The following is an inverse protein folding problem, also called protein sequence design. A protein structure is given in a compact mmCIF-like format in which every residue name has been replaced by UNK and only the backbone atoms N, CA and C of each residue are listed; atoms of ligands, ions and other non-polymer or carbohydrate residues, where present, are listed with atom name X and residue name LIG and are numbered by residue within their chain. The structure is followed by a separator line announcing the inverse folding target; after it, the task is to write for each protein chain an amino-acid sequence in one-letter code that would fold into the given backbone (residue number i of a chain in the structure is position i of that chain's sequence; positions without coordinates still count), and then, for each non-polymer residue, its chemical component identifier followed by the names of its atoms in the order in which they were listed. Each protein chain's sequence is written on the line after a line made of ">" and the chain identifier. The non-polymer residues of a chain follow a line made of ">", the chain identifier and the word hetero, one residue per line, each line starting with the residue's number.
data_IF_527253638660
#
_entry.id   IF_527253638660
#
_cell.length_a   1.000
_cell.length_b   1.000
_cell.length_c   1.000
_cell.angle_alpha   90.00
_cell.angle_beta   90.00
_cell.angle_gamma   90.00
#
_symmetry.space_group_name_H-M   'P 1'
#
loop_
_entity.id
_entity.type
_entity.pdbx_description
1 polymer ?
#
# COMPACT_ATOMS: atom_id res chain seq x y z
N UNK A 1 5.95 5.97 65.04
CA UNK A 1 7.08 5.91 63.88
C UNK A 1 6.46 4.67 63.04
N UNK A 2 5.77 3.77 63.10
CA UNK A 2 5.00 2.63 62.83
C UNK A 2 4.49 3.31 61.16
N UNK A 3 3.47 4.10 61.55
CA UNK A 3 2.76 4.47 60.21
C UNK A 3 3.17 4.99 58.61
N UNK A 4 4.04 5.72 58.96
CA UNK A 4 4.92 5.67 57.92
C UNK A 4 5.47 4.99 57.43
N UNK A 5 6.40 4.07 57.99
CA UNK A 5 6.72 2.87 56.96
C UNK A 5 5.93 2.08 56.19
N UNK A 6 4.93 1.62 56.94
CA UNK A 6 3.52 0.81 56.00
C UNK A 6 3.35 1.83 54.78
N UNK A 7 2.96 3.29 55.24
CA UNK A 7 2.96 4.15 53.87
C UNK A 7 3.74 3.96 52.70
N UNK A 8 5.26 4.13 53.06
CA UNK A 8 6.17 3.89 51.94
C UNK A 8 6.16 2.72 51.44
N UNK A 9 5.93 1.25 52.07
CA UNK A 9 6.03 0.15 51.59
C UNK A 9 4.65 -0.20 50.61
N UNK A 10 3.94 0.64 50.66
CA UNK A 10 2.45 0.87 49.98
C UNK A 10 2.86 1.45 48.69
N UNK A 11 3.80 2.68 49.09
CA UNK A 11 4.00 3.11 48.32
C UNK A 11 4.77 2.28 47.18
N UNK A 12 6.27 1.57 47.19
CA UNK A 12 7.17 0.97 46.51
C UNK A 12 6.55 -0.35 45.72
N UNK A 13 5.57 -0.90 46.30
CA UNK A 13 4.50 -1.34 45.92
C UNK A 13 4.21 -0.94 44.42
N UNK A 14 3.51 -0.14 44.89
CA UNK A 14 2.59 0.41 43.54
C UNK A 14 3.67 0.89 42.48
N UNK A 15 5.27 1.50 42.76
CA UNK A 15 5.97 1.93 41.89
C UNK A 15 6.88 1.01 41.60
N UNK A 16 6.57 -0.82 41.89
CA UNK A 16 7.63 -1.66 41.48
C UNK A 16 6.82 -2.57 40.55
N UNK A 17 4.94 -2.02 40.70
CA UNK A 17 4.46 -2.66 39.77
C UNK A 17 4.05 -1.79 38.54
N UNK A 18 4.37 -0.46 38.63
CA UNK A 18 4.50 0.54 37.38
C UNK A 18 5.60 0.50 36.71
N UNK A 19 6.96 -0.37 37.29
CA UNK A 19 8.13 -0.08 36.82
C UNK A 19 8.53 -1.74 36.31
N UNK A 20 7.31 -1.94 36.16
CA UNK A 20 7.62 -3.98 36.07
C UNK A 20 8.67 -4.69 36.57
N UNK A 21 9.05 -4.34 37.80
CA UNK A 21 9.90 -4.98 38.54
C UNK A 21 9.42 -6.12 39.39
N UNK A 22 9.69 -6.88 38.90
CA UNK A 22 9.03 -8.80 39.14
C UNK A 22 9.97 -9.05 41.09
N UNK A 23 9.05 -8.48 41.89
CA UNK A 23 9.89 -8.58 43.66
C UNK A 23 9.81 -10.26 44.09
N UNK A 24 9.19 -11.18 43.20
CA UNK A 24 8.91 -12.52 43.41
C UNK A 24 10.12 -13.10 43.03
N UNK A 25 10.49 -12.62 41.61
CA UNK A 25 11.79 -12.76 41.09
C UNK A 25 12.83 -12.56 41.80
N UNK A 26 12.96 -11.88 42.33
CA UNK A 26 14.17 -10.84 42.84
C UNK A 26 14.45 -11.51 44.07
N UNK A 27 13.20 -12.29 45.08
CA UNK A 27 13.49 -13.13 46.09
C UNK A 27 14.12 -14.27 45.84
N UNK A 28 13.40 -15.03 44.57
CA UNK A 28 13.45 -16.18 44.00
C UNK A 28 11.93 -17.13 44.90
N UNK A 29 11.32 -16.88 44.84
CA UNK A 29 10.06 -17.11 45.56
C UNK A 29 8.41 -16.84 44.85
N UNK A 30 7.97 -18.33 45.19
CA UNK A 30 6.77 -17.82 44.13
C UNK A 30 5.87 -17.08 44.71
N UNK A 31 4.53 -16.78 43.91
CA UNK A 31 3.52 -15.57 44.51
C UNK A 31 2.47 -16.57 45.88
N UNK A 32 2.86 -18.01 45.68
CA UNK A 32 2.19 -18.85 46.75
C UNK A 32 2.78 -19.08 48.40
N UNK A 33 4.33 -17.97 48.15
CA UNK A 33 5.24 -18.93 49.21
C UNK A 33 5.00 -17.64 50.76
N UNK A 34 4.60 -18.33 51.48
CA UNK A 34 4.40 -18.04 53.28
C UNK A 34 5.19 -16.83 53.39
N UNK A 35 4.78 -15.97 54.39
CA UNK A 35 5.65 -15.09 54.81
C UNK A 35 6.75 -15.46 55.48
N UNK A 36 6.49 -16.41 56.07
CA UNK A 36 7.65 -17.40 57.20
C UNK A 36 9.14 -18.02 56.18
N UNK A 37 8.51 -18.51 54.82
CA UNK A 37 9.32 -18.89 53.95
C UNK A 37 9.97 -17.77 52.96
N UNK A 38 9.19 -16.84 52.77
CA UNK A 38 9.89 -15.16 52.45
C UNK A 38 11.26 -15.03 53.08
N UNK A 39 11.18 -14.75 54.07
CA UNK A 39 12.15 -14.20 55.36
C UNK A 39 13.32 -15.38 55.41
N UNK A 40 13.32 -16.62 54.75
CA UNK A 40 14.58 -18.00 54.73
C UNK A 40 14.63 -17.78 53.50
N UNK A 41 14.19 -17.56 52.39
CA UNK A 41 14.70 -17.52 51.03
C UNK A 41 15.44 -15.66 50.83
N UNK A 42 15.01 -14.92 51.93
CA UNK A 42 15.80 -13.47 51.47
C UNK A 42 17.02 -13.50 52.45
N UNK A 43 17.18 -14.87 52.92
CA UNK A 43 18.71 -14.68 54.37
C UNK A 43 19.44 -15.49 53.27
N UNK A 44 18.89 -16.45 52.71
CA UNK A 44 20.09 -17.53 51.32
C UNK A 44 20.55 -16.62 50.33
N UNK A 45 19.71 -15.68 49.69
CA UNK A 45 19.74 -15.18 48.35
C UNK A 45 20.45 -13.71 48.67
N UNK A 46 20.61 -12.97 50.18
CA UNK A 46 21.09 -11.97 50.71
C UNK A 46 22.56 -11.98 50.56
N UNK A 47 23.10 -13.32 50.83
CA UNK A 47 24.51 -13.46 50.52
C UNK A 47 25.33 -13.80 49.50
N UNK A 48 24.52 -12.94 48.19
CA UNK A 48 24.73 -12.90 47.16
C UNK A 48 24.92 -11.21 46.89
N UNK A 49 24.06 -10.95 47.05
CA UNK A 49 23.83 -9.23 46.97
C UNK A 49 24.54 -8.16 48.42
N UNK A 50 25.15 -8.74 49.13
CA UNK A 50 25.71 -8.46 50.67
C UNK A 50 27.05 -7.59 50.43
N UNK A 51 26.96 -6.05 50.65
CA UNK A 51 28.17 -5.57 50.88
C UNK A 51 29.48 -6.18 51.21
N UNK A 52 29.23 -7.16 52.55
CA UNK A 52 30.94 -7.87 52.76
C UNK A 52 31.00 -8.71 51.31
N UNK A 53 29.81 -9.26 50.88
CA UNK A 53 30.33 -10.47 50.05
C UNK A 53 30.28 -10.15 48.60
N UNK A 54 29.63 -9.31 48.35
CA UNK A 54 30.10 -9.00 46.52
C UNK A 54 30.98 -8.02 46.42
N UNK A 55 31.97 -7.53 47.33
CA UNK A 55 33.05 -6.73 46.74
C UNK A 55 33.02 -5.38 46.08
N UNK A 56 33.89 -5.79 44.73
CA UNK A 56 33.82 -4.72 43.63
C UNK A 56 32.43 -5.13 43.14
N UNK A 57 31.78 -6.34 42.69
CA UNK A 57 30.67 -6.45 42.14
C UNK A 57 29.03 -5.92 42.99
N UNK A 58 29.35 -5.07 44.33
CA UNK A 58 28.34 -4.70 44.74
C UNK A 58 27.64 -3.37 44.18
N UNK A 59 26.06 -3.82 43.95
CA UNK A 59 25.29 -2.63 43.38
C UNK A 59 24.44 -2.27 44.25
N UNK A 60 24.75 -1.09 45.18
CA UNK A 60 23.78 -0.44 46.01
C UNK A 60 22.04 -0.54 45.86
N UNK A 61 22.08 0.21 44.48
CA UNK A 61 21.03 0.03 44.13
C UNK A 61 19.57 -1.09 43.89
N UNK A 62 20.15 -2.41 43.73
CA UNK A 62 20.13 -3.43 43.73
C UNK A 62 20.00 -4.20 44.91
N UNK A 63 20.69 -3.80 46.10
CA UNK A 63 20.38 -4.38 47.55
C UNK A 63 19.27 -3.25 48.17
N UNK A 64 19.27 -2.37 47.92
CA UNK A 64 18.35 -1.22 48.56
C UNK A 64 16.86 -1.72 48.13
N UNK A 65 16.86 -2.22 46.78
CA UNK A 65 15.47 -3.00 45.91
C UNK A 65 15.12 -4.15 47.06
N UNK A 66 16.14 -5.43 46.72
CA UNK A 66 16.14 -6.20 47.43
C UNK A 66 16.03 -6.70 48.88
N UNK A 67 16.07 -5.42 49.53
CA UNK A 67 15.79 -5.23 51.20
C UNK A 67 14.38 -4.77 51.05
N UNK A 68 13.93 -3.85 50.03
CA UNK A 68 12.92 -3.38 49.80
C UNK A 68 11.63 -4.47 49.10
N UNK A 69 12.11 -5.08 48.59
CA UNK A 69 11.20 -5.90 48.00
C UNK A 69 10.72 -7.62 49.03
N UNK A 70 11.42 -7.41 50.35
CA UNK A 70 11.02 -8.48 51.11
C UNK A 70 10.81 -7.74 51.60
N UNK A 71 10.61 -6.31 52.46
CA UNK A 71 9.94 -5.60 53.34
C UNK A 71 8.27 -5.66 52.73
N UNK A 72 8.22 -5.02 51.08
CA UNK A 72 7.18 -5.18 50.72
C UNK A 72 6.22 -6.39 50.68
N UNK A 73 6.45 -7.87 50.55
CA UNK A 73 5.99 -9.25 50.44
C UNK A 73 6.09 -9.64 51.81
N UNK A 74 6.70 -9.03 52.69
CA UNK A 74 6.47 -9.70 54.25
C UNK A 74 5.32 -8.82 54.82
N UNK A 75 4.54 -7.61 54.26
CA UNK A 75 3.61 -7.00 55.15
C UNK A 75 2.13 -7.11 54.14
N UNK A 76 1.16 -7.71 54.93
CA UNK A 76 -0.24 -8.11 53.80
C UNK A 76 -0.70 -7.18 53.16
N UNK A 77 -0.29 -5.96 53.56
CA UNK A 77 -1.03 -4.98 52.74
C UNK A 77 -0.44 -3.68 51.54
N UNK A 78 0.53 -4.12 51.53
CA UNK A 78 1.51 -4.14 50.53
C UNK A 78 1.76 -5.44 49.56
N UNK A 79 2.11 -6.23 49.62
CA UNK A 79 1.62 -7.15 49.12
C UNK A 79 0.92 -7.59 48.35
N UNK A 80 -0.88 -6.98 48.99
CA UNK A 80 -1.73 -7.27 48.26
C UNK A 80 -1.98 -6.10 47.17
N UNK A 81 -1.32 -4.71 47.67
CA UNK A 81 -1.31 -3.19 46.26
C UNK A 81 -0.43 -3.88 45.36
N UNK A 82 1.03 -4.57 45.32
CA UNK A 82 1.86 -5.02 44.41
C UNK A 82 0.76 -5.67 43.52
N UNK A 83 0.15 -7.23 44.17
CA UNK A 83 -0.77 -8.18 43.25
C UNK A 83 -1.63 -7.78 42.42
N UNK A 84 -2.69 -6.61 43.36
CA UNK A 84 -3.60 -5.84 42.61
C UNK A 84 -3.33 -4.93 41.80
N UNK A 85 -2.30 -4.26 41.61
CA UNK A 85 -1.94 -3.45 40.51
C UNK A 85 -0.92 -3.85 39.37
N UNK A 86 -0.63 -5.30 39.60
CA UNK A 86 0.00 -6.04 38.38
C UNK A 86 -1.18 -6.66 38.07
N UNK A 87 -2.43 -7.42 38.35
CA UNK A 87 -3.67 -7.64 37.72
C UNK A 87 -4.53 -6.84 37.35
N UNK A 88 -4.57 -5.64 37.61
CA UNK A 88 -5.27 -4.67 37.21
C UNK A 88 -4.55 -4.19 35.87
N UNK A 89 -3.11 -4.17 35.85
CA UNK A 89 -2.18 -3.73 34.27
C UNK A 89 -2.36 -4.87 33.56
N UNK A 90 -2.48 -5.95 34.00
CA UNK A 90 -2.68 -7.16 32.98
C UNK A 90 -4.32 -6.73 32.65
N UNK A 91 -5.23 -6.72 33.40
CA UNK A 91 -6.64 -6.39 32.91
C UNK A 91 -6.46 -5.56 31.69
N UNK A 92 -5.87 -3.99 31.90
CA UNK A 92 -6.12 -3.25 31.19
C UNK A 92 -5.65 -3.22 30.06
N UNK A 93 -4.41 -3.94 29.81
CA UNK A 93 -4.24 -4.39 28.70
C UNK A 93 -4.77 -5.58 27.94
N UNK A 94 -5.40 -6.49 28.50
CA UNK A 94 -6.41 -7.35 27.72
C UNK A 94 -7.41 -6.64 27.42
N UNK A 95 -8.07 -5.92 27.65
CA UNK A 95 -9.18 -5.21 27.58
C UNK A 95 -8.77 -4.14 26.04
N UNK A 96 -7.54 -3.57 26.63
CA UNK A 96 -7.07 -2.68 24.82
C UNK A 96 -6.51 -3.77 24.03
N UNK A 97 -6.44 -4.97 23.74
CA UNK A 97 -6.38 -5.88 22.99
C UNK A 97 -7.34 -6.09 22.28
N UNK A 98 -8.21 -6.66 22.98
CA UNK A 98 -10.23 -6.64 23.04
C UNK A 98 -10.57 -5.61 22.06
N UNK A 99 -10.35 -4.38 22.17
CA UNK A 99 -11.09 -2.93 21.90
C UNK A 99 -10.12 -2.67 20.24
N UNK A 100 -8.55 -3.10 20.54
CA UNK A 100 -8.15 -3.15 19.05
C UNK A 100 -8.49 -4.43 18.13
N UNK A 101 -8.86 -5.19 18.67
CA UNK A 101 -9.33 -6.17 17.84
C UNK A 101 -10.15 -5.94 17.29
N UNK A 102 -11.01 -5.87 18.02
CA UNK A 102 -12.46 -4.55 17.40
C UNK A 102 -12.44 -4.12 16.24
N UNK A 103 -11.67 -2.71 16.86
CA UNK A 103 -11.39 -1.51 15.97
C UNK A 103 -10.71 -2.22 14.42
N UNK A 104 -9.65 -3.28 14.26
CA UNK A 104 -8.97 -3.82 13.06
C UNK A 104 -10.06 -4.34 12.41
N UNK A 105 -11.15 -5.37 13.23
CA UNK A 105 -12.27 -5.96 12.56
C UNK A 105 -13.06 -5.08 11.55
N UNK A 106 -13.47 -4.03 12.34
CA UNK A 106 -14.30 -2.82 11.71
C UNK A 106 -13.84 -2.23 10.82
N UNK A 107 -12.59 -2.30 11.35
CA UNK A 107 -12.02 -1.63 9.65
C UNK A 107 -11.94 -2.08 8.36
N UNK A 108 -11.70 -3.81 8.73
CA UNK A 108 -11.88 -4.21 7.37
C UNK A 108 -13.26 -4.44 6.93
N UNK A 109 -14.41 -4.30 7.62
CA UNK A 109 -15.34 -5.01 7.45
C UNK A 109 -15.78 -3.54 6.08
N UNK A 110 -15.60 -2.37 6.95
CA UNK A 110 -15.83 -1.02 6.44
C UNK A 110 -15.03 -0.88 4.65
N UNK A 111 -13.87 -1.54 4.96
CA UNK A 111 -13.37 -1.41 3.49
C UNK A 111 -14.02 -2.47 2.81
N UNK A 112 -13.97 -3.73 3.22
CA UNK A 112 -15.22 -4.31 2.22
C UNK A 112 -16.43 -4.07 1.63
N UNK A 113 -17.25 -3.33 2.19
CA UNK A 113 -18.34 -2.59 2.28
C UNK A 113 -17.84 -1.78 1.08
N UNK A 114 -16.82 -0.61 1.28
CA UNK A 114 -16.47 0.37 0.26
C UNK A 114 -16.25 0.13 -0.84
N UNK A 115 -15.15 -0.89 -0.97
CA UNK A 115 -14.94 -1.63 -1.59
C UNK A 115 -16.01 -2.37 -2.78
N UNK A 116 -17.01 -2.83 -2.35
CA UNK A 116 -18.05 -3.45 -2.81
C UNK A 116 -19.09 -2.15 -3.30
N UNK A 117 -19.39 -0.85 -2.44
CA UNK A 117 -20.15 0.55 -3.42
C UNK A 117 -18.85 0.72 -4.21
N UNK A 118 -18.01 0.86 -4.08
CA UNK A 118 -17.20 1.66 -5.24
C UNK A 118 -17.13 0.51 -6.46
N UNK A 119 -16.96 -0.49 -6.36
CA UNK A 119 -17.33 -1.38 -7.63
C UNK A 119 -18.66 -1.51 -8.20
N UNK A 120 -19.99 -1.32 -7.58
CA UNK A 120 -20.94 -0.94 -7.98
C UNK A 120 -20.78 -0.01 -8.45
N UNK A 121 -20.19 1.02 -8.27
CA UNK A 121 -20.57 2.71 -8.84
C UNK A 121 -19.71 2.62 -10.21
N UNK A 122 -18.45 1.69 -10.37
CA UNK A 122 -17.55 1.59 -11.36
C UNK A 122 -18.77 1.02 -12.29
N UNK A 123 -19.22 -0.23 -11.87
CA UNK A 123 -20.06 -1.03 -12.50
C UNK A 123 -20.91 0.11 -13.51
N UNK A 124 -21.81 0.59 -12.57
CA UNK A 124 -22.69 1.82 -13.26
C UNK A 124 -22.04 2.88 -14.17
N UNK A 125 -21.32 3.67 -13.92
CA UNK A 125 -20.61 4.27 -14.40
C UNK A 125 -19.83 3.43 -16.11
N UNK A 126 -19.26 2.49 -15.95
CA UNK A 126 -18.96 1.64 -17.39
C UNK A 126 -20.45 1.54 -18.22
N UNK A 127 -21.27 0.77 -17.08
CA UNK A 127 -22.67 0.42 -18.29
C UNK A 127 -23.34 2.08 -19.03
N UNK A 128 -23.43 2.77 -18.02
CA UNK A 128 -23.52 4.33 -18.71
C UNK A 128 -22.33 4.48 -19.56
N UNK A 129 -21.32 4.66 -19.89
CA UNK A 129 -20.30 4.80 -20.65
C UNK A 129 -20.47 4.19 -21.99
N UNK A 130 -20.78 2.69 -21.66
CA UNK A 130 -20.68 1.55 -22.95
C UNK A 130 -22.35 2.43 -23.73
N UNK A 131 -23.48 2.33 -22.52
CA UNK A 131 -24.46 2.89 -23.42
C UNK A 131 -24.26 4.59 -24.19
N UNK A 132 -23.61 4.85 -23.20
CA UNK A 132 -23.39 6.40 -24.47
C UNK A 132 -22.18 6.39 -25.34
N UNK A 133 -21.46 5.59 -25.75
CA UNK A 133 -20.23 5.20 -26.07
C UNK A 133 -21.73 4.66 -27.80
N UNK A 134 -22.34 3.46 -27.40
CA UNK A 134 -23.16 2.83 -28.32
C UNK A 134 -24.29 3.87 -29.11
N UNK A 135 -25.00 5.04 -28.05
CA UNK A 135 -25.59 5.84 -29.21
C UNK A 135 -25.12 6.99 -29.81
N UNK A 136 -23.51 7.22 -29.25
CA UNK A 136 -22.87 8.35 -30.37
C UNK A 136 -22.40 7.26 -31.62
N UNK A 137 -21.79 5.84 -30.80
CA UNK A 137 -21.60 4.94 -32.97
C UNK A 137 -22.50 5.01 -33.34
N UNK A 138 -24.31 4.94 -33.01
CA UNK A 138 -25.13 4.42 -33.87
C UNK A 138 -25.44 6.20 -34.56
N UNK A 139 -25.61 7.13 -33.58
CA UNK A 139 -25.66 8.36 -34.57
C UNK A 139 -24.20 8.64 -35.56
N UNK A 140 -23.10 8.23 -35.52
CA UNK A 140 -22.49 8.62 -36.48
C UNK A 140 -22.86 7.60 -37.64
N UNK A 141 -23.12 6.02 -37.53
CA UNK A 141 -23.77 5.77 -38.51
C UNK A 141 -24.95 6.28 -39.13
N UNK A 142 -25.62 6.82 -38.42
CA UNK A 142 -26.68 7.73 -39.01
C UNK A 142 -26.75 9.01 -39.83
N UNK A 143 -25.65 9.56 -39.47
CA UNK A 143 -24.62 10.69 -40.27
C UNK A 143 -23.31 10.63 -41.17
N UNK A 144 -24.05 9.09 -41.36
CA UNK A 144 -22.71 7.96 -42.30
C UNK A 144 -23.72 9.06 -44.18
N UNK A 145 -24.77 9.55 -44.34
CA UNK A 145 -25.39 10.86 -44.89
C UNK A 145 -24.15 11.93 -44.93
N UNK A 146 -22.88 12.25 -44.31
CA UNK A 146 -22.06 13.24 -44.71
C UNK A 146 -21.07 12.46 -44.17
N UNK A 147 -20.38 11.91 -45.39
CA UNK A 147 -19.02 11.91 -45.34
C UNK A 147 -17.61 12.86 -44.99
N UNK A 148 -17.58 12.34 -43.43
CA UNK A 148 -16.17 12.71 -43.07
C UNK A 148 -14.65 12.71 -44.05
N UNK A 149 -14.13 13.84 -44.55
CA UNK A 149 -12.80 13.96 -45.72
C UNK A 149 -11.99 13.17 -45.06
N UNK A 150 -11.97 11.92 -44.93
CA UNK A 150 -10.68 11.23 -44.87
C UNK A 150 -10.58 10.56 -45.89
N UNK A 151 -8.75 10.49 -46.46
CA UNK A 151 -8.82 9.32 -47.89
C UNK A 151 -8.96 7.80 -47.27
N UNK A 152 -9.80 7.77 -47.83
CA UNK A 152 -10.37 6.30 -47.93
C UNK A 152 -9.15 5.53 -49.03
N UNK A 153 -7.80 4.92 -48.02
CA UNK A 153 -7.30 4.24 -49.06
C UNK A 153 -7.57 2.62 -49.21
N UNK A 154 -6.74 2.21 -50.11
CA UNK A 154 -6.66 0.06 -49.87
C UNK A 154 -8.51 -0.06 -50.36
N UNK A 155 -9.17 0.57 -51.01
CA UNK A 155 -10.19 0.31 -51.60
C UNK A 155 -10.06 -0.70 -53.19
N UNK A 156 -9.06 0.30 -53.58
CA UNK A 156 -8.79 0.04 -55.00
C UNK A 156 -7.64 -1.09 -55.63
N UNK A 157 -7.78 -2.29 -55.98
CA UNK A 157 -7.10 -2.72 -56.25
C UNK A 157 -5.62 -2.08 -57.02
N UNK A 158 -4.67 -1.57 -56.78
CA UNK A 158 -4.13 -1.19 -57.73
C UNK A 158 -2.79 -2.20 -57.88
N UNK A 159 -2.25 -1.86 -59.03
CA UNK A 159 -0.80 -3.08 -59.73
C UNK A 159 -0.19 -2.44 -58.60
N UNK A 160 1.28 -2.82 -58.02
CA UNK A 160 2.38 -2.46 -57.53
C UNK A 160 3.41 -1.73 -58.55
N UNK A 161 3.03 -2.06 -59.48
CA UNK A 161 4.05 -1.10 -60.74
C UNK A 161 3.69 -0.05 -61.51
N UNK A 162 2.16 0.20 -60.75
CA UNK A 162 1.90 1.29 -60.91
C UNK A 162 2.96 2.67 -60.65
N UNK A 163 3.29 3.58 -61.99
CA UNK A 163 4.36 4.46 -61.28
C UNK A 163 3.10 5.65 -61.48
N UNK A 164 3.28 6.48 -59.96
CA UNK A 164 2.62 7.72 -59.95
C UNK A 164 3.86 8.98 -60.20
N UNK A 165 3.32 10.32 -60.88
CA UNK A 165 4.29 11.28 -60.94
C UNK A 165 3.95 12.47 -59.94
N UNK A 166 4.82 12.73 -59.34
CA UNK A 166 4.49 14.13 -57.95
C UNK A 166 5.27 15.10 -58.44
N UNK A 167 5.91 15.24 -59.53
CA UNK A 167 6.27 16.32 -60.18
C UNK A 167 7.97 16.55 -59.89
N UNK A 168 8.20 16.17 -58.59
CA UNK A 168 9.73 16.08 -58.66
C UNK A 168 10.58 14.65 -58.33
N UNK A 169 9.64 13.75 -58.42
CA UNK A 169 9.74 11.69 -58.41
C UNK A 169 9.39 11.43 -59.04
N UNK A 170 9.19 10.33 -59.54
CA UNK A 170 8.26 9.21 -60.07
C UNK A 170 8.30 7.86 -58.92
N UNK A 171 7.34 7.92 -58.42
CA UNK A 171 7.29 6.65 -57.38
C UNK A 171 6.15 5.85 -57.76
N UNK A 172 6.52 4.48 -57.34
CA UNK A 172 5.63 3.39 -57.44
C UNK A 172 4.46 2.72 -56.11
N UNK A 173 3.53 2.63 -56.57
CA UNK A 173 2.63 2.37 -55.65
C UNK A 173 2.98 1.58 -54.19
N UNK A 174 3.45 0.37 -54.68
CA UNK A 174 3.96 -0.33 -53.80
C UNK A 174 5.29 0.47 -52.76
N UNK A 175 5.85 1.21 -53.24
CA UNK A 175 6.59 2.04 -52.47
C UNK A 175 5.56 3.06 -51.41
N UNK A 176 4.91 4.06 -52.37
CA UNK A 176 3.50 4.74 -51.25
C UNK A 176 3.10 3.71 -50.49
N UNK A 177 2.96 2.76 -50.23
CA UNK A 177 2.67 1.35 -49.41
C UNK A 177 3.29 1.54 -48.23
N UNK A 178 4.72 0.88 -49.04
CA UNK A 178 6.03 1.35 -47.79
C UNK A 178 6.02 2.33 -47.07
N UNK A 179 6.04 3.64 -47.43
CA UNK A 179 6.23 4.64 -46.62
C UNK A 179 5.17 4.99 -45.87
N UNK A 180 3.84 4.58 -46.53
CA UNK A 180 2.57 4.32 -45.24
C UNK A 180 3.06 3.47 -44.12
N UNK A 181 3.19 2.28 -44.51
CA UNK A 181 3.29 1.81 -43.15
C UNK A 181 4.32 1.77 -42.23
N UNK A 182 5.82 2.70 -42.88
CA UNK A 182 6.93 3.33 -41.94
C UNK A 182 6.27 4.62 -41.02
N UNK A 183 5.55 5.40 -41.77
CA UNK A 183 4.69 6.46 -40.69
C UNK A 183 3.64 5.73 -40.18
N UNK A 184 3.10 4.95 -39.72
CA UNK A 184 2.21 3.37 -39.16
C UNK A 184 3.02 3.32 -37.90
N UNK A 185 4.24 2.83 -38.47
CA UNK A 185 5.38 2.18 -37.43
C UNK A 185 6.39 3.31 -36.89
N UNK A 186 6.58 4.62 -37.11
CA UNK A 186 6.86 5.58 -36.82
C UNK A 186 6.28 6.17 -35.60
N UNK A 187 4.51 6.16 -35.86
CA UNK A 187 3.51 6.65 -35.02
C UNK A 187 3.16 5.57 -33.69
N UNK A 188 3.19 4.00 -33.84
CA UNK A 188 3.39 3.30 -33.00
C UNK A 188 4.21 3.28 -31.86
N UNK A 189 5.47 3.52 -32.80
CA UNK A 189 7.01 3.46 -31.75
C UNK A 189 6.68 4.78 -30.67
N UNK A 190 6.31 6.12 -31.19
CA UNK A 190 6.75 6.90 -30.32
C UNK A 190 5.06 6.93 -28.89
N UNK A 191 4.21 6.04 -29.25
CA UNK A 191 2.75 5.30 -28.37
C UNK A 191 3.54 4.81 -27.48
N UNK A 192 4.63 3.87 -27.72
CA UNK A 192 5.27 2.79 -26.26
C UNK A 192 6.74 3.68 -26.17
N UNK A 193 6.89 5.08 -26.34
CA UNK A 193 7.79 5.69 -25.60
C UNK A 193 7.48 6.91 -24.96
N UNK A 194 8.64 7.92 -24.12
CA UNK A 194 8.05 8.90 -23.67
C UNK A 194 8.31 9.76 -24.46
N UNK A 195 7.51 9.66 -25.83
CA UNK A 195 7.29 11.04 -26.64
C UNK A 195 6.78 12.14 -26.45
N UNK A 196 6.82 13.57 -26.47
CA UNK A 196 6.29 14.84 -26.77
C UNK A 196 5.18 14.22 -27.33
N UNK A 197 4.01 15.70 -26.84
CA UNK A 197 2.69 15.67 -27.69
C UNK A 197 2.86 16.41 -29.17
N UNK A 198 3.81 17.28 -28.99
CA UNK A 198 4.21 17.74 -30.58
C UNK A 198 4.87 16.42 -31.34
N UNK A 199 5.73 15.35 -31.08
CA UNK A 199 6.10 14.70 -31.92
C UNK A 199 5.33 13.49 -32.04
N UNK A 200 4.30 13.30 -31.44
CA UNK A 200 3.09 12.62 -31.79
C UNK A 200 2.24 13.16 -33.04
N UNK A 201 2.07 14.40 -32.56
CA UNK A 201 1.34 15.54 -33.73
C UNK A 201 1.89 15.59 -35.43
N UNK A 202 3.15 15.70 -35.17
CA UNK A 202 4.23 15.56 -36.11
C UNK A 202 3.89 13.99 -37.25
N UNK A 203 4.28 12.95 -36.30
CA UNK A 203 4.11 11.74 -36.84
C UNK A 203 2.42 11.33 -37.43
N UNK A 204 1.48 11.97 -36.52
CA UNK A 204 0.28 11.84 -37.03
C UNK A 204 0.28 12.31 -38.76
N UNK A 205 0.79 13.47 -38.89
CA UNK A 205 0.83 14.27 -39.99
C UNK A 205 1.16 13.68 -41.37
N UNK A 206 2.91 13.20 -40.95
CA UNK A 206 2.83 12.35 -42.12
C UNK A 206 2.42 11.24 -42.17
N UNK A 207 1.81 10.60 -41.26
CA UNK A 207 1.08 9.72 -41.89
C UNK A 207 -0.03 9.64 -42.85
N UNK A 208 -0.83 11.12 -42.08
CA UNK A 208 -1.93 11.25 -43.17
C UNK A 208 -1.58 12.22 -43.99
N UNK A 209 -0.36 12.60 -45.06
CA UNK A 209 0.24 12.81 -45.81
C UNK A 209 0.74 11.99 -46.81
N UNK A 210 1.52 10.58 -46.35
CA UNK A 210 1.26 9.00 -46.88
C UNK A 210 0.48 8.72 -47.14
N UNK A 211 -0.90 9.01 -46.15
CA UNK A 211 -2.61 8.39 -46.87
C UNK A 211 -2.64 9.15 -47.93
N UNK A 212 -2.92 10.77 -48.26
CA UNK A 212 -3.03 11.48 -48.96
C UNK A 212 -2.08 10.97 -50.46
N UNK A 213 -1.17 10.43 -50.37
CA UNK A 213 -0.04 10.22 -51.68
C UNK A 213 -1.01 8.57 -52.13
N UNK A 214 -0.89 7.75 -51.56
CA UNK A 214 -1.93 6.76 -51.94
C UNK A 214 -3.31 7.16 -52.36
N UNK A 215 -3.93 7.85 -51.90
CA UNK A 215 -5.36 8.15 -52.15
C UNK A 215 -5.44 8.77 -53.87
N UNK A 216 -4.49 9.85 -54.07
CA UNK A 216 -4.27 10.07 -55.24
C UNK A 216 -3.74 9.50 -56.23
N UNK A 217 -2.96 8.45 -56.12
CA UNK A 217 -2.44 7.21 -56.75
C UNK A 217 -3.58 6.54 -57.23
N UNK A 218 -4.52 5.84 -56.44
CA UNK A 218 -5.74 5.48 -56.27
C UNK A 218 -6.71 6.31 -57.82
N UNK A 219 -6.89 7.22 -57.11
CA UNK A 219 -7.72 8.21 -57.74
C UNK A 219 -7.29 8.00 -59.48
N UNK A 220 -6.20 8.70 -59.51
CA UNK A 220 -5.41 8.69 -60.67
C UNK A 220 -5.33 7.20 -61.84
N UNK A 221 -5.16 6.39 -60.93
CA UNK A 221 -5.71 5.19 -61.20
C UNK A 221 -7.09 4.67 -62.20
N UNK A 222 -8.18 4.98 -61.18
CA UNK A 222 -9.30 4.80 -61.84
C UNK A 222 -9.70 5.76 -63.21
N UNK A 223 -8.77 6.95 -63.53
CA UNK A 223 -9.59 7.80 -64.25
C UNK A 223 -8.54 7.15 -65.33
N UNK A 224 -7.50 6.35 -65.28
CA UNK A 224 -6.96 5.77 -66.51
C UNK A 224 -7.38 4.93 -66.89
N UNK A 225 -8.37 3.90 -66.12
CA UNK A 225 -8.61 2.22 -65.91
C UNK A 225 -9.82 2.64 -66.61
N UNK A 226 -10.99 4.14 -66.19
CA UNK A 226 -12.12 4.58 -67.31
C UNK A 226 -11.64 5.07 -68.52
N UNK A 227 -10.62 5.25 -69.05
CA UNK A 227 -10.46 5.78 -70.03
C UNK A 227 -10.05 4.44 -71.22
N UNK A 228 -9.36 3.63 -70.65
CA UNK A 228 -8.66 2.25 -71.77
C UNK A 228 -10.38 1.33 -71.88
#
# INVERSE_FOLDING_TARGET
>A
MSDSKAADLLQYAQEYASKDVDIYDLLGVDALTPKEDIHRAWRKRSLKYHPDKAGDNFDAEKWQLFERARDVLSDPAARAAYDGAIKAALLRKQEREAMDKQRKHFRILQKRDDASRKKKEKKKQDEAREKFLRKSRKATETVDGAKSSEPLNGVMNVPGDFSMDFGTERRLYWELVCDKLRAVQAVRNLQKGNATTEEYQEAEKGLLAAKMRIHQAEVKFAEQASVS
#
